data_IF_717420088214
#
_entry.id   IF_717420088214
#
_cell.length_a   1.000
_cell.length_b   1.000
_cell.length_c   1.000
_cell.angle_alpha   90.00
_cell.angle_beta   90.00
_cell.angle_gamma   90.00
#
_symmetry.space_group_name_H-M   'P 1'
#
loop_
_entity.id
_entity.type
_entity.pdbx_description
1 polymer ?
#
# COMPACT_ATOMS: atom_id res chain seq x y z
N UNK A 1 -14.96 -16.88 6.85
CA UNK A 1 -14.41 -16.35 5.58
C UNK A 1 -12.91 -16.02 5.64
N UNK A 2 -12.33 -16.50 4.22
CA UNK A 2 -11.00 -16.25 3.88
C UNK A 2 -11.17 -14.72 3.23
N UNK A 3 -10.35 -13.51 3.39
CA UNK A 3 -10.46 -12.40 2.32
C UNK A 3 -10.25 -12.99 0.98
N UNK A 4 -9.84 -13.75 -0.09
CA UNK A 4 -10.26 -14.27 -0.94
C UNK A 4 -11.73 -14.71 -1.38
N UNK A 5 -12.08 -15.54 -0.66
CA UNK A 5 -13.34 -16.05 -0.84
C UNK A 5 -14.88 -14.56 -0.54
N UNK A 6 -14.21 -13.55 -0.01
CA UNK A 6 -15.30 -12.21 0.45
C UNK A 6 -15.04 -11.82 -1.20
N UNK A 7 -13.66 -11.31 -1.53
CA UNK A 7 -12.74 -10.74 -3.07
C UNK A 7 -14.01 -11.09 -3.89
N UNK A 8 -13.88 -12.67 -4.14
CA UNK A 8 -14.64 -13.46 -5.00
C UNK A 8 -16.07 -13.06 -5.05
N UNK A 9 -16.78 -13.28 -4.23
CA UNK A 9 -18.24 -12.72 -4.06
C UNK A 9 -18.63 -11.35 -3.97
N UNK A 10 -17.18 -10.31 -4.06
CA UNK A 10 -17.85 -8.88 -4.31
C UNK A 10 -17.44 -8.87 -6.09
N UNK A 11 -16.49 -9.95 -6.12
CA UNK A 11 -16.18 -9.28 -7.94
C UNK A 11 -17.24 -9.80 -8.77
N UNK A 12 -17.90 -11.15 -8.21
CA UNK A 12 -19.23 -11.48 -8.81
C UNK A 12 -20.30 -10.74 -9.03
N UNK A 13 -20.76 -9.69 -7.63
CA UNK A 13 -21.87 -8.60 -7.39
C UNK A 13 -21.52 -7.48 -8.09
N UNK A 14 -20.22 -6.78 -8.18
CA UNK A 14 -19.48 -5.69 -9.34
C UNK A 14 -19.54 -5.94 -10.84
N UNK A 15 -19.16 -7.13 -10.84
CA UNK A 15 -18.80 -7.85 -12.40
C UNK A 15 -17.33 -6.73 -12.63
N UNK A 16 -16.82 -7.21 -11.77
CA UNK A 16 -15.13 -6.61 -12.08
C UNK A 16 -14.40 -6.81 -10.78
N UNK A 17 -13.17 -7.23 -10.88
CA UNK A 17 -12.01 -8.02 -10.20
C UNK A 17 -11.87 -6.78 -8.99
N UNK A 18 -12.05 -7.82 -7.63
CA UNK A 18 -11.70 -7.36 -6.27
C UNK A 18 -10.59 -7.85 -6.19
N UNK A 19 -9.44 -7.18 -5.30
CA UNK A 19 -8.33 -7.48 -4.63
C UNK A 19 -8.75 -6.71 -3.14
N UNK A 20 -8.08 -7.17 -1.78
CA UNK A 20 -8.67 -6.98 -0.70
C UNK A 20 -7.36 -6.85 -0.22
N UNK A 21 -6.48 -5.93 0.00
CA UNK A 21 -5.10 -5.41 1.06
C UNK A 21 -5.45 -4.95 2.25
N UNK A 22 -4.57 -5.76 3.26
CA UNK A 22 -4.64 -5.81 4.48
C UNK A 22 -3.80 -4.76 4.44
N UNK A 23 -3.66 -3.24 5.35
CA UNK A 23 -2.88 -2.46 5.31
C UNK A 23 -2.05 -2.66 6.56
N UNK A 24 -2.39 -4.13 7.04
CA UNK A 24 -1.25 -4.00 8.30
C UNK A 24 -0.60 -4.73 7.96
N UNK A 25 -0.63 -5.29 7.00
CA UNK A 25 0.54 -6.96 6.39
C UNK A 25 1.17 -5.84 5.03
N UNK A 26 0.31 -5.39 4.67
CA UNK A 26 0.83 -4.51 3.16
C UNK A 26 2.03 -3.79 3.26
N UNK A 27 3.00 -4.21 2.21
CA UNK A 27 4.04 -3.23 2.26
C UNK A 27 4.39 -2.05 2.20
N UNK A 28 5.15 -1.15 2.86
CA UNK A 28 5.26 0.35 3.17
C UNK A 28 4.84 1.30 1.61
N UNK A 29 5.41 0.87 0.54
CA UNK A 29 5.04 1.32 -0.85
C UNK A 29 4.09 1.48 -0.74
N UNK A 30 3.32 0.08 -0.88
CA UNK A 30 1.46 -0.41 -1.13
C UNK A 30 1.02 0.50 -0.36
N UNK A 31 1.18 0.61 0.95
CA UNK A 31 0.65 2.10 2.12
C UNK A 31 0.86 3.08 1.64
N UNK A 32 1.59 3.22 1.18
CA UNK A 32 1.98 4.73 0.83
C UNK A 32 1.07 4.89 -0.63
N UNK A 33 1.11 4.09 -1.37
CA UNK A 33 0.25 4.11 -2.74
C UNK A 33 -1.59 4.14 -2.29
N UNK A 34 -1.95 3.59 -1.64
CA UNK A 34 -3.28 3.37 -0.55
C UNK A 34 -3.76 4.98 -0.42
N UNK A 35 -2.46 5.13 0.75
CA UNK A 35 -2.86 6.59 1.07
C UNK A 35 -2.80 7.87 0.13
N UNK A 36 -2.11 7.98 -0.84
CA UNK A 36 -1.77 8.74 -1.26
C UNK A 36 -2.43 8.89 -2.58
N UNK A 37 -3.00 7.94 -3.34
CA UNK A 37 -3.96 7.98 -4.63
C UNK A 37 -5.47 6.93 -4.45
N UNK A 38 -5.45 6.64 -3.45
CA UNK A 38 -6.85 6.30 -3.22
C UNK A 38 -8.00 7.06 -2.53
N UNK A 39 -9.04 6.24 -2.66
CA UNK A 39 -10.50 7.15 -1.90
C UNK A 39 -10.68 6.64 -0.77
N UNK A 40 -11.35 7.12 0.04
CA UNK A 40 -11.88 6.72 1.58
C UNK A 40 -13.33 6.18 1.01
N UNK A 41 -13.22 5.20 1.03
CA UNK A 41 -14.82 4.46 1.45
C UNK A 41 -15.44 4.59 2.61
N UNK A 42 -14.43 4.53 3.51
CA UNK A 42 -15.39 4.52 5.15
C UNK A 42 -14.14 5.02 6.30
N UNK A 43 -14.05 6.24 7.01
CA UNK A 43 -13.01 6.69 7.91
C UNK A 43 -13.69 7.23 9.06
N UNK A 44 -14.64 6.50 10.01
CA UNK A 44 -15.63 7.03 11.13
C UNK A 44 -14.40 8.20 11.80
N UNK A 45 -13.62 7.98 12.32
CA UNK A 45 -12.48 8.69 13.00
C UNK A 45 -11.59 9.18 12.19
N UNK A 46 -10.97 10.47 12.17
CA UNK A 46 -10.26 11.22 11.76
C UNK A 46 -8.88 11.05 12.13
N UNK A 47 -8.79 11.71 13.27
CA UNK A 47 -7.37 11.60 14.20
C UNK A 47 -6.65 9.73 13.92
N UNK A 48 -7.11 9.13 14.18
CA UNK A 48 -6.59 7.92 14.14
C UNK A 48 -6.11 7.58 12.68
N UNK A 49 -7.06 7.69 11.63
CA UNK A 49 -6.88 8.00 10.16
C UNK A 49 -5.56 8.46 9.81
N UNK A 50 -5.15 10.37 10.25
CA UNK A 50 -4.24 11.18 10.38
C UNK A 50 -2.80 10.81 10.82
N UNK A 51 -3.07 9.79 12.60
CA UNK A 51 -2.34 9.15 13.02
C UNK A 51 -1.41 7.94 12.12
N UNK A 52 -2.51 7.11 11.67
CA UNK A 52 -2.08 6.23 10.44
C UNK A 52 -1.13 6.67 9.03
N UNK A 53 -1.79 7.34 8.84
CA UNK A 53 -0.71 8.14 7.05
C UNK A 53 0.14 8.79 7.92
N UNK A 54 0.26 9.64 8.69
CA UNK A 54 1.80 10.03 9.75
C UNK A 54 2.37 8.67 9.55
N UNK A 55 2.56 7.70 10.35
CA UNK A 55 3.41 6.49 10.24
C UNK A 55 3.94 5.98 9.03
N UNK A 56 2.78 6.01 7.79
CA UNK A 56 3.23 5.21 6.81
C UNK A 56 4.41 6.15 6.11
N UNK A 57 3.84 7.38 6.03
CA UNK A 57 4.63 8.19 5.40
C UNK A 57 5.88 8.49 6.19
N UNK A 58 6.68 8.48 7.88
CA UNK A 58 7.83 8.16 8.27
C UNK A 58 8.25 6.61 8.01
N UNK A 59 7.68 5.73 7.74
CA UNK A 59 8.02 4.70 7.12
C UNK A 59 8.77 4.22 5.93
N UNK A 60 7.92 5.24 4.76
CA UNK A 60 8.14 5.33 3.87
C UNK A 60 9.39 5.93 3.56
N UNK A 61 9.74 7.26 4.31
CA UNK A 61 10.62 7.92 3.90
C UNK A 61 11.87 7.12 4.96
N UNK A 62 11.73 6.53 5.39
CA UNK A 62 13.01 5.64 5.86
C UNK A 62 13.22 4.34 4.97
N UNK A 63 12.46 3.44 4.44
CA UNK A 63 12.38 2.88 3.96
C UNK A 63 13.66 2.75 2.46
N UNK A 64 13.25 4.69 1.99
CA UNK A 64 13.78 5.11 0.67
C UNK A 64 15.11 5.51 1.09
N UNK A 65 15.21 5.53 2.39
CA UNK A 65 16.91 5.97 2.77
C UNK A 65 17.76 5.57 2.77
N UNK A 66 17.21 4.20 3.45
CA UNK A 66 17.94 2.69 3.86
C UNK A 66 18.28 1.90 2.05
N UNK A 67 17.25 2.31 0.73
CA UNK A 67 16.89 2.23 0.06
C UNK A 67 17.70 2.70 -1.41
N UNK A 68 18.35 4.18 -0.88
CA UNK A 68 18.57 5.20 -1.28
C UNK A 68 20.14 4.55 -2.93
N UNK A 69 21.29 3.87 -2.00
CA UNK A 69 22.11 3.65 -3.10
C UNK A 69 21.35 2.52 -4.10
N UNK A 70 20.89 1.86 -3.47
CA UNK A 70 20.33 0.51 -4.48
C UNK A 70 19.52 1.01 -5.50
N UNK A 71 18.42 2.12 -5.37
CA UNK A 71 17.82 2.76 -6.63
C UNK A 71 18.67 3.49 -7.11
N UNK A 72 19.72 4.34 -6.73
CA UNK A 72 20.46 4.87 -7.65
C UNK A 72 21.18 4.08 -8.60
N UNK A 73 22.19 2.67 -7.80
CA UNK A 73 22.68 2.23 -8.89
C UNK A 73 21.29 1.75 -9.55
N UNK A 74 20.38 0.60 -9.64
CA UNK A 74 19.29 0.29 -10.69
C UNK A 74 19.18 1.50 -11.83
N UNK A 75 18.89 2.91 -11.51
CA UNK A 75 18.55 3.90 -12.33
C UNK A 75 20.13 4.08 -12.97
N UNK A 76 20.91 4.16 -12.27
CA UNK A 76 22.01 4.35 -13.44
C UNK A 76 22.91 3.08 -14.34
N UNK A 77 22.19 1.44 -13.70
CA UNK A 77 22.86 0.41 -14.66
C UNK A 77 21.43 -0.42 -15.29
N UNK A 78 19.93 0.25 -15.11
CA UNK A 78 19.07 -0.56 -15.33
C UNK A 78 19.24 -1.74 -15.06
N UNK A 79 20.22 -2.45 -13.88
CA UNK A 79 19.62 -3.94 -13.89
C UNK A 79 19.03 -3.96 -12.47
N UNK A 80 18.08 -4.49 -12.64
CA UNK A 80 17.78 -4.94 -11.16
C UNK A 80 18.20 -6.50 -10.56
N UNK A 81 19.01 -5.85 -9.69
CA UNK A 81 19.19 -7.48 -8.76
C UNK A 81 18.18 -8.18 -7.83
N UNK A 82 17.21 -9.14 -8.57
CA UNK A 82 16.06 -9.37 -7.48
C UNK A 82 17.11 -11.03 -7.16
#
# INVERSE_FOLDING_TARGET
MRRFELAQELAIQLHRDVDFVDSRTASTVMRVQVISTGEYLDAPNEPTRREFEMYVFSDYTRLNEERREILKRISASGLVCG
#
